data_IF_341106795628
#
_entry.id   IF_341106795628
#
_cell.length_a   1.000
_cell.length_b   1.000
_cell.length_c   1.000
_cell.angle_alpha   90.00
_cell.angle_beta   90.00
_cell.angle_gamma   90.00
#
_symmetry.space_group_name_H-M   'P 1'
#
loop_
_entity.id
_entity.type
_entity.pdbx_description
1 polymer ?
#
# COMPACT_ATOMS: atom_id res chain seq x y z
N UNK A 1 22.70 -4.64 -16.85
CA UNK A 1 22.31 -4.11 -15.72
C UNK A 1 20.82 -4.36 -15.57
N UNK A 2 20.01 -4.35 -15.12
CA UNK A 2 18.26 -4.20 -15.17
C UNK A 2 18.54 -3.34 -14.38
N UNK A 3 17.03 -2.57 -14.06
CA UNK A 3 16.58 -1.28 -13.27
C UNK A 3 14.82 -1.83 -12.92
N UNK A 4 14.61 -1.40 -11.99
CA UNK A 4 13.42 -1.93 -11.05
C UNK A 4 12.94 -0.94 -10.30
N UNK A 5 11.96 -0.11 -10.45
CA UNK A 5 11.28 0.79 -9.89
C UNK A 5 10.15 0.51 -9.00
N UNK A 6 10.50 0.50 -7.85
CA UNK A 6 9.02 -0.23 -6.91
C UNK A 6 8.43 1.18 -6.27
N UNK A 7 7.50 1.18 -6.93
CA UNK A 7 6.29 2.36 -5.61
C UNK A 7 5.16 1.62 -5.08
N UNK A 8 4.90 2.41 -4.16
CA UNK A 8 4.02 1.93 -2.63
C UNK A 8 2.64 2.02 -3.40
N UNK A 9 1.99 2.30 -1.87
CA UNK A 9 0.15 2.35 -2.73
C UNK A 9 -0.73 3.37 -3.28
N UNK A 10 -1.17 2.81 -4.51
CA UNK A 10 -1.79 3.91 -5.53
C UNK A 10 -3.10 3.36 -6.13
N UNK A 11 -3.60 4.51 -5.34
CA UNK A 11 -5.23 4.55 -5.45
C UNK A 11 -5.45 5.53 -6.96
N UNK A 12 -5.33 5.40 -8.10
CA UNK A 12 -5.31 5.92 -9.26
C UNK A 12 -6.18 7.22 -9.24
N UNK A 13 -7.40 7.57 -8.29
CA UNK A 13 -8.86 8.05 -8.13
C UNK A 13 -8.50 9.44 -7.19
N UNK A 14 -9.61 9.28 -6.27
CA UNK A 14 -9.46 10.03 -5.26
C UNK A 14 -10.57 11.39 -5.82
N UNK A 15 -9.47 12.58 -5.01
CA UNK A 15 -10.29 13.98 -5.70
C UNK A 15 -9.73 14.44 -7.06
N UNK A 16 -8.90 13.40 -7.77
CA UNK A 16 -9.15 13.79 -9.06
C UNK A 16 -9.70 13.02 -10.32
N UNK A 17 -10.57 12.06 -9.30
CA UNK A 17 -11.66 11.24 -10.43
C UNK A 17 -12.29 12.69 -11.57
N UNK A 18 -12.10 12.23 -12.80
CA UNK A 18 -13.08 13.26 -13.60
C UNK A 18 -12.11 14.81 -14.07
N UNK A 19 -10.62 14.69 -13.31
CA UNK A 19 -10.46 15.90 -13.51
C UNK A 19 -9.04 15.67 -14.76
N UNK A 20 -8.62 15.98 -15.66
CA UNK A 20 -7.65 16.10 -17.24
C UNK A 20 -6.53 17.45 -16.16
N UNK A 21 -6.03 16.39 -15.06
CA UNK A 21 -4.97 17.41 -14.19
C UNK A 21 -3.67 16.86 -13.97
N UNK A 22 -2.63 17.70 -13.84
CA UNK A 22 -1.20 16.99 -13.46
C UNK A 22 -1.36 16.51 -11.75
N UNK A 23 -1.08 15.08 -11.80
CA UNK A 23 -1.05 14.59 -10.28
C UNK A 23 0.70 13.90 -9.87
N UNK A 24 1.01 14.03 -11.32
CA UNK A 24 2.89 13.77 -10.64
C UNK A 24 3.48 14.68 -11.83
N UNK A 25 5.10 15.39 -10.76
CA UNK A 25 5.41 16.23 -11.29
C UNK A 25 6.53 15.61 -12.46
N UNK A 26 6.78 16.37 -13.57
CA UNK A 26 7.62 15.69 -14.77
C UNK A 26 8.86 15.47 -14.18
N UNK A 27 9.31 15.85 -13.07
CA UNK A 27 11.08 15.15 -12.85
C UNK A 27 10.97 13.88 -11.73
N UNK A 28 9.83 13.63 -11.27
CA UNK A 28 8.82 12.19 -10.64
C UNK A 28 8.73 11.33 -11.80
N UNK A 29 8.16 11.87 -12.92
CA UNK A 29 7.60 10.79 -13.97
C UNK A 29 8.87 10.57 -15.27
N UNK A 30 10.08 11.30 -15.22
CA UNK A 30 10.63 11.25 -16.01
C UNK A 30 11.65 9.97 -14.83
N UNK A 31 11.84 10.42 -13.76
CA UNK A 31 12.72 10.08 -13.11
C UNK A 31 12.05 8.15 -13.48
N UNK A 32 10.81 7.53 -12.79
CA UNK A 32 10.43 6.74 -13.18
C UNK A 32 10.91 5.78 -14.75
N UNK A 33 10.29 6.81 -15.99
CA UNK A 33 10.46 6.38 -17.24
C UNK A 33 12.03 6.07 -17.50
N UNK A 34 12.94 6.18 -16.82
CA UNK A 34 13.96 6.09 -16.66
C UNK A 34 14.59 4.75 -16.08
N UNK A 35 14.24 3.78 -15.46
CA UNK A 35 13.80 2.34 -15.75
C UNK A 35 13.16 1.00 -16.51
N UNK A 36 13.77 0.09 -16.18
CA UNK A 36 13.64 -0.89 -17.56
C UNK A 36 12.04 -1.36 -16.85
N UNK A 37 11.80 -1.47 -15.58
CA UNK A 37 10.82 -2.32 -15.43
C UNK A 37 10.32 -1.08 -13.88
N UNK A 38 8.74 -1.32 -13.76
CA UNK A 38 8.02 -0.48 -13.13
C UNK A 38 6.83 -1.12 -12.17
N UNK A 39 7.24 -1.24 -10.47
CA UNK A 39 5.97 -2.59 -10.12
C UNK A 39 5.38 -1.45 -8.73
N UNK A 40 4.09 -1.75 -8.60
CA UNK A 40 3.57 -1.18 -7.87
C UNK A 40 2.45 -2.13 -6.68
N UNK A 41 1.62 -1.41 -6.02
CA UNK A 41 0.78 -2.33 -5.01
C UNK A 41 -0.78 -0.97 -5.53
N UNK A 42 -1.61 -1.74 -6.64
CA UNK A 42 -2.91 -1.75 -7.12
C UNK A 42 -3.86 -1.82 -5.67
N UNK A 43 -3.86 -0.58 -4.72
CA UNK A 43 -4.59 -0.41 -3.53
C UNK A 43 -6.11 0.17 -3.35
N UNK A 44 -6.82 -0.92 -4.45
CA UNK A 44 -7.93 -0.28 -4.42
C UNK A 44 -8.83 -1.25 -5.40
N UNK A 45 -10.17 -1.57 -5.11
CA UNK A 45 -10.63 -2.47 -6.40
C UNK A 45 -11.09 -1.39 -7.94
N UNK A 46 -11.07 -2.00 -8.68
CA UNK A 46 -11.09 -0.90 -10.30
C UNK A 46 -13.41 -1.29 -10.26
N UNK A 47 -13.57 -0.57 -10.49
CA UNK A 47 -15.22 -0.55 -11.33
C UNK A 47 -15.90 0.70 -11.25
N UNK A 48 -17.04 0.71 -11.87
CA UNK A 48 -17.92 1.84 -12.24
C UNK A 48 -19.23 1.63 -12.32
N UNK A 49 -19.44 0.69 -11.67
CA UNK A 49 -20.93 0.09 -10.53
C UNK A 49 -20.34 -0.82 -9.35
N UNK A 50 -20.62 -0.27 -8.16
CA UNK A 50 -20.42 -0.35 -6.92
C UNK A 50 -21.47 -1.13 -6.77
N UNK A 51 -20.44 -2.44 -6.53
CA UNK A 51 -20.99 -3.76 -5.59
C UNK A 51 -20.55 -3.60 -4.68
N UNK A 52 -20.29 -2.98 -3.43
CA UNK A 52 -19.70 -3.60 -2.18
C UNK A 52 -19.55 -4.30 -1.60
N UNK A 53 -18.74 -4.63 -1.29
CA UNK A 53 -17.83 -6.02 -0.42
C UNK A 53 -18.73 -5.92 0.90
N UNK A 54 -19.97 -6.84 1.45
CA UNK A 54 -21.10 -6.81 2.60
C UNK A 54 -20.69 -6.94 3.52
N UNK A 55 -19.62 -7.69 3.68
CA UNK A 55 -18.57 -7.71 4.89
C UNK A 55 -18.36 -6.34 5.56
N UNK A 56 -17.11 -6.04 4.75
CA UNK A 56 -16.77 -4.76 4.58
C UNK A 56 -17.82 -3.09 5.17
N UNK A 57 -19.29 -3.43 4.71
CA UNK A 57 -19.91 -2.68 4.66
C UNK A 57 -20.81 -2.84 6.41
N UNK A 58 -20.75 -4.45 6.47
CA UNK A 58 -21.27 -4.69 7.97
C UNK A 58 -20.57 -4.09 9.19
N UNK A 59 -18.85 -4.46 8.79
CA UNK A 59 -17.92 -4.49 9.93
C UNK A 59 -17.40 -2.64 9.75
N UNK A 60 -18.64 -1.79 9.03
CA UNK A 60 -18.25 -0.52 8.50
C UNK A 60 -16.92 -0.11 8.17
N UNK A 61 -16.05 -0.65 7.62
CA UNK A 61 -14.75 -0.36 7.11
C UNK A 61 -14.64 0.33 5.75
N UNK A 62 -13.14 0.68 5.50
CA UNK A 62 -13.01 2.09 4.51
C UNK A 62 -13.54 0.88 3.17
N UNK A 63 -14.01 1.42 2.27
CA UNK A 63 -14.23 0.76 0.51
C UNK A 63 -13.49 1.99 0.22
N UNK A 64 -12.44 1.42 -0.88
CA UNK A 64 -11.15 2.04 -1.36
C UNK A 64 -11.63 1.34 -3.14
N UNK A 65 -12.25 2.42 -4.18
CA UNK A 65 -12.25 1.91 -5.90
C UNK A 65 -11.82 3.10 -6.71
N UNK A 66 -11.56 2.88 -7.53
CA UNK A 66 -11.26 3.51 -8.56
C UNK A 66 -12.05 3.40 -9.84
N UNK A 67 -13.12 4.34 -10.21
CA UNK A 67 -13.45 4.23 -11.57
C UNK A 67 -12.55 4.08 -12.63
N UNK A 68 -13.29 2.90 -13.57
CA UNK A 68 -12.44 2.28 -14.86
C UNK A 68 -11.49 3.31 -15.20
N UNK A 69 -12.06 4.05 -15.87
CA UNK A 69 -12.09 5.64 -16.35
C UNK A 69 -10.73 6.30 -15.88
N UNK A 70 -10.46 6.15 -14.66
CA UNK A 70 -9.01 6.50 -13.70
C UNK A 70 -7.72 5.40 -13.81
N UNK A 71 -8.04 4.01 -14.23
CA UNK A 71 -6.90 3.54 -14.59
C UNK A 71 -5.78 3.82 -15.14
N UNK A 72 -6.00 4.97 -16.35
CA UNK A 72 -4.89 5.28 -17.16
C UNK A 72 -3.79 5.91 -16.34
N UNK A 73 -4.37 5.78 -15.22
CA UNK A 73 -3.22 6.93 -14.75
C UNK A 73 -1.91 5.92 -14.03
N UNK A 74 -2.33 5.09 -13.53
CA UNK A 74 -1.14 3.52 -13.63
C UNK A 74 -0.10 3.52 -14.76
N UNK A 75 -0.96 3.47 -15.76
CA UNK A 75 -0.30 3.35 -17.53
C UNK A 75 0.37 4.54 -17.46
N UNK A 76 0.27 5.74 -17.32
CA UNK A 76 0.79 6.89 -17.95
C UNK A 76 1.89 6.95 -16.71
N UNK A 77 2.22 6.50 -15.50
CA UNK A 77 3.29 6.38 -14.55
C UNK A 77 4.57 4.77 -15.49
N UNK A 78 3.76 4.35 -16.46
CA UNK A 78 4.74 3.52 -16.64
C UNK A 78 4.42 2.00 -16.02
N UNK A 79 3.64 1.78 -15.22
CA UNK A 79 3.73 0.48 -14.19
C UNK A 79 3.43 -0.74 -15.17
N UNK A 80 4.28 -1.74 -14.95
CA UNK A 80 4.06 -2.94 -15.87
C UNK A 80 4.00 -3.93 -15.23
N UNK A 81 3.88 -4.12 -13.69
CA UNK A 81 3.59 -4.90 -12.49
C UNK A 81 2.63 -4.57 -11.53
N UNK A 82 1.22 -4.55 -11.30
CA UNK A 82 0.95 -4.18 -9.76
C UNK A 82 0.78 -5.76 -8.98
N UNK A 83 1.06 -5.44 -7.06
CA UNK A 83 0.34 -6.88 -6.88
C UNK A 83 -1.04 -6.10 -6.14
N UNK A 84 -2.17 -6.98 -6.09
CA UNK A 84 -3.29 -7.17 -5.58
C UNK A 84 -3.58 -7.67 -4.61
N UNK A 85 -2.66 -8.37 -3.71
CA UNK A 85 -2.40 -9.08 -2.65
C UNK A 85 -2.65 -7.52 -1.37
N UNK A 86 -3.64 -7.24 -1.06
CA UNK A 86 -4.46 -6.01 0.32
C UNK A 86 -5.59 -5.89 0.15
N UNK A 87 -6.04 -5.17 1.20
CA UNK A 87 -7.21 -5.50 1.61
C UNK A 87 -8.33 -4.54 0.59
N UNK A 88 -7.80 -4.02 0.19
CA UNK A 88 -8.63 -3.27 -0.62
C UNK A 88 -9.42 -3.76 -2.02
N UNK A 89 -8.27 -4.57 -2.82
CA UNK A 89 -8.42 -5.18 -3.80
C UNK A 89 -10.00 -5.85 -4.22
N UNK A 90 -10.72 -6.08 -2.81
CA UNK A 90 -11.73 -7.11 -2.96
C UNK A 90 -12.97 -6.33 -2.44
N UNK A 91 -12.71 -4.98 -2.42
CA UNK A 91 -13.49 -3.82 -2.13
C UNK A 91 -15.05 -3.62 -2.75
N UNK A 92 -14.74 -4.15 -4.14
CA UNK A 92 -16.41 -3.85 -4.92
C UNK A 92 -16.97 -5.84 -4.86
N UNK A 93 -16.11 -6.48 -3.84
CA UNK A 93 -16.79 -7.63 -3.69
C UNK A 93 -15.90 -8.81 -5.13
N UNK A 94 -16.57 -9.74 -4.86
CA UNK A 94 -16.18 -10.70 -6.16
C UNK A 94 -16.10 -9.87 -7.50
N UNK A 95 -17.27 -9.68 -8.06
CA UNK A 95 -17.41 -8.66 -9.25
C UNK A 95 -16.66 -7.81 -9.69
N UNK A 96 -15.55 -6.57 -8.69
CA UNK A 96 -15.13 -6.35 -7.93
C UNK A 96 -13.68 -6.69 -8.46
N UNK A 97 -13.19 -7.67 -8.09
CA UNK A 97 -12.11 -7.79 -8.26
C UNK A 97 -12.25 -8.50 -9.81
N UNK A 98 -13.00 -9.48 -10.06
CA UNK A 98 -12.85 -10.19 -11.63
C UNK A 98 -12.25 -8.63 -12.50
N UNK A 99 -13.53 -7.47 -12.74
CA UNK A 99 -13.52 -6.81 -13.28
C UNK A 99 -12.02 -5.87 -13.32
N UNK A 100 -11.50 -5.65 -12.07
CA UNK A 100 -9.57 -5.31 -12.02
C UNK A 100 -8.73 -5.81 -12.73
N UNK A 101 -9.10 -7.48 -12.13
CA UNK A 101 -7.88 -8.38 -13.22
C UNK A 101 -8.19 -7.92 -14.70
N UNK A 102 -9.62 -7.91 -15.44
CA UNK A 102 -10.03 -7.67 -16.94
C UNK A 102 -9.00 -6.62 -17.59
N UNK A 103 -9.20 -5.10 -16.38
CA UNK A 103 -8.75 -3.46 -16.65
C UNK A 103 -7.71 -3.90 -17.13
N UNK A 104 -6.85 -4.47 -15.92
CA UNK A 104 -5.67 -5.10 -16.30
C UNK A 104 -4.86 -5.68 -16.72
N UNK A 105 -5.15 -6.57 -17.48
CA UNK A 105 -4.74 -7.55 -18.63
C UNK A 105 -5.48 -7.04 -19.98
N UNK A 106 -6.32 -6.06 -20.22
CA UNK A 106 -6.59 -4.98 -21.26
C UNK A 106 -5.60 -4.01 -21.65
N UNK A 107 -4.91 -3.38 -20.54
CA UNK A 107 -4.00 -2.40 -20.14
C UNK A 107 -2.25 -2.91 -20.49
N UNK A 108 -2.43 -4.89 -20.26
CA UNK A 108 -1.12 -5.42 -20.17
C UNK A 108 -0.11 -4.96 -19.32
N UNK A 109 -0.86 -5.12 -18.02
CA UNK A 109 -0.26 -4.60 -16.92
C UNK A 109 -0.09 -5.98 -16.21
N UNK A 110 0.73 -6.62 -15.59
CA UNK A 110 0.95 -7.92 -15.57
C UNK A 110 0.44 -7.74 -14.03
N UNK A 111 -0.65 -8.91 -13.05
CA UNK A 111 -0.38 -8.81 -11.93
C UNK A 111 -0.23 -10.15 -11.08
N UNK A 112 -0.16 -9.58 -9.58
CA UNK A 112 0.06 -11.29 -8.95
C UNK A 112 -0.92 -10.88 -7.45
N UNK A 113 -0.84 -11.56 -6.44
CA UNK A 113 -1.54 -11.95 -5.17
C UNK A 113 -3.37 -11.91 -5.16
N UNK A 114 -3.54 -12.24 -6.07
CA UNK A 114 -5.13 -11.95 -6.32
C UNK A 114 -5.52 -12.88 -7.49
N UNK A 115 -6.53 -13.59 -6.95
CA UNK A 115 -7.19 -14.19 -8.34
C UNK A 115 -8.85 -14.84 -8.55
N UNK A 116 -9.28 -15.75 -9.37
CA UNK A 116 -10.43 -15.89 -9.33
C UNK A 116 -10.50 -17.49 -8.38
N UNK A 117 -9.27 -18.02 -8.02
CA UNK A 117 -9.13 -19.29 -7.13
C UNK A 117 -7.45 -19.35 -6.78
N UNK A 118 -7.72 -19.87 -5.56
CA UNK A 118 -6.10 -20.15 -4.98
C UNK A 118 -5.00 -20.54 -5.67
N UNK A 119 -5.11 -21.19 -7.04
CA UNK A 119 -3.88 -21.26 -8.18
C UNK A 119 -3.61 -19.83 -8.95
N UNK A 120 -4.62 -19.05 -8.99
CA UNK A 120 -4.16 -17.87 -9.86
C UNK A 120 -3.77 -17.22 -8.65
N UNK A 121 -4.22 -17.34 -7.45
CA UNK A 121 -4.03 -16.20 -6.55
C UNK A 121 -2.55 -15.93 -6.32
N UNK A 122 -2.44 -17.44 -6.10
CA UNK A 122 -0.57 -17.49 -5.76
C UNK A 122 0.35 -17.76 -7.00
N UNK A 123 -0.49 -17.47 -8.12
CA UNK A 123 0.84 -17.48 -9.50
C UNK A 123 1.81 -16.03 -9.47
N UNK A 124 2.82 -16.25 -9.97
CA UNK A 124 3.89 -15.30 -10.02
C UNK A 124 3.60 -14.23 -11.26
N UNK A 125 3.40 -12.59 -10.56
CA UNK A 125 3.96 -12.24 -12.33
C UNK A 125 4.81 -11.83 -12.83
N UNK A 126 5.31 -12.49 -14.16
CA UNK A 126 7.01 -12.87 -14.66
C UNK A 126 7.24 -11.87 -15.73
N UNK A 127 7.99 -11.02 -15.39
CA UNK A 127 8.88 -9.60 -16.53
C UNK A 127 10.35 -10.45 -16.85
N UNK A 128 9.51 -10.98 -18.36
CA UNK A 128 10.92 -10.70 -18.86
C UNK A 128 12.06 -9.69 -19.95
N UNK A 129 12.79 -9.47 -19.53
CA UNK A 129 13.79 -8.45 -19.58
C UNK A 129 15.01 -8.43 -19.97
N UNK A 130 15.69 -8.10 -21.79
CA UNK A 130 17.04 -8.32 -21.88
C UNK A 130 17.26 -10.14 -21.42
N UNK A 131 16.67 -11.15 -21.30
CA UNK A 131 16.54 -12.30 -21.43
C UNK A 131 16.78 -12.86 -20.32
N UNK A 132 16.62 -11.97 -18.78
CA UNK A 132 16.55 -12.14 -17.85
C UNK A 132 15.04 -12.26 -16.91
N UNK A 133 14.73 -13.47 -16.53
CA UNK A 133 12.98 -13.55 -16.23
C UNK A 133 13.31 -13.15 -14.64
N UNK A 134 12.39 -12.36 -14.09
CA UNK A 134 11.90 -11.27 -12.79
C UNK A 134 10.58 -12.17 -12.28
N UNK A 135 10.79 -12.68 -11.42
CA UNK A 135 9.28 -13.19 -11.02
C UNK A 135 8.60 -12.11 -9.78
N UNK A 136 7.17 -12.08 -9.41
CA UNK A 136 7.16 -11.40 -8.14
C UNK A 136 5.81 -12.47 -7.67
N UNK A 137 5.56 -12.41 -6.61
CA UNK A 137 4.63 -13.17 -5.58
C UNK A 137 4.35 -12.01 -4.84
N UNK A 138 3.19 -12.46 -4.41
CA UNK A 138 2.47 -11.23 -3.43
C UNK A 138 1.58 -11.94 -2.39
N UNK A 139 1.43 -11.30 -0.96
CA UNK A 139 0.61 -11.92 -0.07
C UNK A 139 -0.26 -10.61 1.08
N UNK A 140 -1.22 -11.25 1.31
CA UNK A 140 -1.87 -10.33 2.26
C UNK A 140 -2.08 -10.69 3.64
N UNK A 141 -1.76 -9.52 4.56
CA UNK A 141 -1.99 -10.27 5.81
C UNK A 141 -3.27 -9.72 6.00
N UNK A 142 -4.11 -10.66 7.34
CA UNK A 142 -5.25 -10.50 7.74
C UNK A 142 -5.46 -10.16 8.94
N UNK A 143 -4.48 -10.01 10.29
CA UNK A 143 -4.33 -9.98 11.26
C UNK A 143 -5.36 -8.72 12.02
N UNK A 144 -5.88 -8.70 13.15
CA UNK A 144 -6.95 -7.56 13.20
C UNK A 144 -6.43 -6.22 13.85
N UNK A 145 -4.74 -6.39 14.16
CA UNK A 145 -4.05 -5.30 14.80
C UNK A 145 -3.12 -5.29 13.83
N UNK A 146 -3.35 -4.93 11.99
CA UNK A 146 -2.52 -5.17 11.40
C UNK A 146 -3.26 -4.88 10.38
N UNK A 147 -3.84 -5.80 9.34
CA UNK A 147 -4.76 -4.96 8.23
C UNK A 147 -6.35 -5.63 8.59
N UNK A 148 -6.71 -6.36 9.06
CA UNK A 148 -7.96 -6.63 9.57
C UNK A 148 -8.52 -7.63 8.23
N UNK A 149 -10.31 -7.48 8.20
CA UNK A 149 -10.57 -8.73 7.14
C UNK A 149 -10.37 -8.50 5.78
N UNK A 150 -10.11 -9.81 5.22
CA UNK A 150 -9.47 -9.41 3.90
C UNK A 150 -10.29 -10.84 3.37
N UNK A 151 -10.62 -11.33 2.64
CA UNK A 151 -11.23 -12.14 1.46
C UNK A 151 -10.03 -12.83 0.99
N UNK A 152 -9.72 -14.29 1.39
CA UNK A 152 -8.83 -15.52 0.88
C UNK A 152 -8.78 -15.98 -0.49
N UNK A 153 -9.03 -16.02 -1.51
CA UNK A 153 -8.89 -17.25 -2.27
C UNK A 153 -8.55 -18.97 -2.04
N UNK A 154 -10.17 -19.28 -2.02
CA UNK A 154 -10.03 -21.08 -2.03
C UNK A 154 -9.99 -21.66 -3.61
N UNK A 155 -9.72 -22.95 -3.09
CA UNK A 155 -9.98 -23.66 -4.81
C UNK A 155 -10.94 -23.33 -5.90
N UNK A 156 -12.40 -22.55 -5.35
CA UNK A 156 -13.67 -22.22 -5.58
C UNK A 156 -14.20 -20.66 -5.88
N UNK A 157 -13.25 -20.01 -4.64
CA UNK A 157 -13.87 -18.59 -4.51
C UNK A 157 -12.56 -17.87 -4.87
N UNK A 158 -12.81 -15.96 -5.56
CA UNK A 158 -11.70 -15.49 -5.87
C UNK A 158 -11.05 -14.94 -4.49
N UNK A 159 -10.24 -14.19 -4.58
CA UNK A 159 -9.71 -13.32 -3.24
C UNK A 159 -8.18 -13.38 -3.35
N UNK A 160 -7.66 -12.85 -2.67
CA UNK A 160 -6.09 -12.56 -2.01
C UNK A 160 -5.45 -13.39 -1.95
N UNK A 161 -4.21 -13.30 -1.85
CA UNK A 161 -3.34 -15.27 -1.45
C UNK A 161 -3.05 -14.25 0.20
N UNK A 162 -3.41 -15.77 0.71
CA UNK A 162 -3.06 -15.33 1.98
C UNK A 162 -1.55 -15.31 2.38
N UNK A 163 -0.79 -14.33 3.03
CA UNK A 163 0.38 -14.01 4.30
C UNK A 163 0.73 -15.32 5.15
N UNK A 164 0.03 -16.42 5.00
CA UNK A 164 0.61 -17.45 5.99
C UNK A 164 2.37 -18.08 5.78
N UNK A 165 2.41 -17.93 6.83
CA UNK A 165 4.44 -18.42 6.98
C UNK A 165 4.55 -19.84 5.76
N UNK A 166 3.52 -20.89 5.99
CA UNK A 166 3.61 -21.89 5.34
C UNK A 166 3.44 -21.85 3.80
N UNK A 167 2.45 -21.26 3.52
CA UNK A 167 2.23 -20.75 1.96
C UNK A 167 3.15 -19.94 1.49
N UNK A 168 4.00 -19.07 2.32
CA UNK A 168 5.08 -17.84 1.26
C UNK A 168 6.21 -19.05 1.42
N UNK A 169 6.84 -20.04 2.08
CA UNK A 169 7.58 -20.55 2.07
C UNK A 169 7.62 -21.72 1.33
N UNK A 170 6.43 -22.17 1.24
CA UNK A 170 6.09 -23.42 -0.06
C UNK A 170 5.97 -22.74 -1.89
N UNK A 171 5.56 -21.18 -1.98
CA UNK A 171 5.40 -20.72 -2.93
C UNK A 171 6.96 -20.05 -3.17
N UNK A 172 7.84 -19.56 -2.58
CA UNK A 172 9.49 -19.52 -2.75
C UNK A 172 9.92 -21.01 -3.32
N UNK A 173 9.93 -21.93 -2.68
CA UNK A 173 10.67 -23.09 -2.77
C UNK A 173 9.90 -24.00 -3.77
N UNK A 174 8.77 -23.80 -4.29
CA UNK A 174 8.31 -23.75 -5.44
C UNK A 174 8.62 -23.22 -7.23
N UNK A 175 9.24 -21.84 -6.56
CA UNK A 175 9.50 -20.94 -7.83
C UNK A 175 11.29 -20.64 -7.92
N UNK A 176 11.83 -20.23 -6.88
CA UNK A 176 13.27 -19.82 -6.35
C UNK A 176 14.10 -20.34 -7.49
N UNK A 177 14.12 -21.49 -8.11
CA UNK A 177 14.71 -22.44 -9.32
C UNK A 177 14.53 -22.05 -10.72
N UNK A 178 13.09 -21.43 -10.86
CA UNK A 178 12.07 -21.54 -12.28
C UNK A 178 12.60 -19.74 -12.36
N UNK A 179 12.97 -19.52 -12.20
CA UNK A 179 13.07 -17.65 -12.37
C UNK A 179 14.59 -16.73 -12.39
N UNK A 180 15.35 -16.36 -12.80
CA UNK A 180 16.55 -15.43 -12.31
C UNK A 180 16.49 -14.49 -11.28
N UNK A 181 15.55 -14.22 -10.74
CA UNK A 181 14.83 -13.40 -9.46
C UNK A 181 13.79 -13.68 -9.37
N UNK A 182 13.66 -13.78 -8.20
CA UNK A 182 12.18 -13.80 -7.29
C UNK A 182 11.83 -12.43 -5.86
N UNK A 183 11.16 -11.88 -6.67
CA UNK A 183 10.90 -10.76 -5.27
C UNK A 183 9.83 -10.93 -4.74
N UNK A 184 9.09 -10.21 -3.55
CA UNK A 184 7.99 -10.93 -2.64
C UNK A 184 7.26 -9.55 -2.09
N UNK A 185 5.82 -9.40 -2.70
CA UNK A 185 5.29 -7.70 -2.24
C UNK A 185 4.72 -8.79 -0.98
N UNK A 186 4.64 -8.03 0.63
CA UNK A 186 3.82 -7.93 1.48
C UNK A 186 2.83 -7.10 1.86
N UNK A 187 1.62 -7.05 1.56
CA UNK A 187 0.55 -5.93 2.64
C UNK A 187 0.54 -6.31 4.23
N UNK A 188 1.24 -5.42 4.57
CA UNK A 188 1.26 -6.36 6.17
C UNK A 188 1.73 -4.82 7.28
N UNK A 189 2.19 -5.18 8.36
CA UNK A 189 2.26 -4.45 9.89
C UNK A 189 1.58 -3.42 10.11
N UNK A 190 1.53 -2.72 11.07
CA UNK A 190 0.76 -1.44 11.63
C UNK A 190 0.78 -0.51 10.74
N UNK A 191 -0.52 0.22 10.51
CA UNK A 191 -0.87 1.19 10.05
C UNK A 191 -0.16 2.65 11.00
N UNK A 192 0.48 3.82 10.11
CA UNK A 192 0.66 4.23 10.65
C UNK A 192 2.12 4.30 11.32
N UNK A 193 2.68 3.45 11.38
CA UNK A 193 4.00 2.99 12.07
C UNK A 193 5.35 3.07 11.12
N UNK A 194 6.24 3.94 11.64
CA UNK A 194 7.63 3.89 11.14
C UNK A 194 8.30 2.63 11.60
N UNK A 195 7.99 2.08 12.38
CA UNK A 195 8.50 0.87 13.01
C UNK A 195 8.23 -0.39 12.88
N UNK A 196 9.19 -1.36 11.63
CA UNK A 196 8.31 -2.66 11.70
C UNK A 196 7.99 -3.42 12.93
N UNK A 197 7.02 -3.80 12.71
CA UNK A 197 7.64 -5.32 14.41
C UNK A 197 7.89 -6.38 14.45
N UNK A 198 8.62 -6.34 15.39
CA UNK A 198 9.66 -7.81 15.80
C UNK A 198 9.03 -8.96 14.27
N UNK A 199 8.14 -9.04 14.71
CA UNK A 199 7.42 -10.28 13.81
C UNK A 199 7.36 -10.14 12.44
N UNK A 200 7.56 -9.13 12.11
CA UNK A 200 8.28 -8.53 10.46
C UNK A 200 9.44 -8.78 10.24
N UNK A 201 10.26 -8.23 11.22
CA UNK A 201 11.85 -8.73 11.07
C UNK A 201 11.91 -10.25 10.78
N UNK A 202 11.53 -10.71 11.56
CA UNK A 202 11.59 -12.38 12.02
C UNK A 202 11.01 -13.25 10.76
N UNK A 203 9.94 -12.51 10.38
CA UNK A 203 9.25 -13.10 8.76
C UNK A 203 10.17 -12.91 7.76
N UNK A 204 10.59 -11.30 7.94
CA UNK A 204 11.35 -11.21 6.35
C UNK A 204 12.90 -11.99 6.18
N UNK A 205 13.49 -12.36 7.30
CA UNK A 205 14.61 -12.77 7.55
C UNK A 205 14.34 -14.17 7.00
N UNK A 206 13.04 -14.91 7.20
CA UNK A 206 12.92 -16.20 6.97
C UNK A 206 12.68 -16.32 5.49
N UNK A 207 11.73 -15.27 4.76
CA UNK A 207 11.40 -15.20 3.40
C UNK A 207 13.04 -14.93 2.73
N UNK A 208 13.87 -14.41 3.29
CA UNK A 208 14.93 -14.19 2.38
C UNK A 208 16.08 -15.25 2.30
N UNK A 209 15.86 -16.14 3.36
CA UNK A 209 16.52 -17.70 3.76
C UNK A 209 16.04 -18.63 2.64
N UNK A 210 14.81 -18.65 2.52
CA UNK A 210 14.00 -19.64 1.93
C UNK A 210 14.33 -19.18 0.29
N UNK A 211 15.09 -18.11 0.27
CA UNK A 211 15.10 -18.05 -1.83
C UNK A 211 14.89 -16.95 -2.03
N UNK A 212 14.11 -15.91 -1.16
CA UNK A 212 13.54 -15.08 -2.24
C UNK A 212 15.28 -13.55 -2.00
N UNK A 213 14.89 -12.93 -3.25
CA UNK A 213 16.38 -11.87 -3.50
C UNK A 213 15.84 -10.69 -2.79
N UNK A 214 14.54 -9.84 -2.40
CA UNK A 214 13.99 -9.35 -2.17
C UNK A 214 12.86 -8.80 -1.50
N UNK A 215 12.40 -8.06 -0.51
CA UNK A 215 11.10 -8.00 -0.23
C UNK A 215 10.60 -6.52 -0.39
N UNK A 216 9.37 -5.92 -0.80
CA UNK A 216 8.79 -5.03 -0.62
C UNK A 216 7.32 -5.19 -0.54
N UNK A 217 7.35 -3.85 0.81
CA UNK A 217 6.13 -4.00 2.07
C UNK A 217 5.94 -2.69 1.34
N UNK A 218 4.14 -2.87 2.23
CA UNK A 218 2.96 -2.00 1.67
C UNK A 218 2.11 -1.32 3.36
N UNK A 219 1.44 -1.44 2.97
CA UNK A 219 0.33 -1.21 3.92
C UNK A 219 0.55 -0.17 4.92
N UNK A 220 1.72 -0.22 5.71
CA UNK A 220 1.68 0.88 6.93
C UNK A 220 1.58 2.47 6.46
N UNK A 221 1.40 3.07 5.27
CA UNK A 221 0.96 4.41 4.87
C UNK A 221 2.14 5.42 5.35
N UNK A 222 3.19 4.29 5.87
CA UNK A 222 4.66 5.14 5.99
C UNK A 222 5.19 4.90 5.76
N UNK A 223 6.59 5.38 4.73
CA UNK A 223 7.76 4.30 4.55
C UNK A 223 8.33 4.10 6.04
N UNK A 224 8.87 2.85 5.98
CA UNK A 224 9.73 1.53 7.00
C UNK A 224 10.63 1.58 6.59
N UNK A 225 12.05 1.33 7.03
CA UNK A 225 13.35 1.08 6.56
C UNK A 225 13.47 0.39 5.78
N UNK A 226 14.74 0.83 4.92
CA UNK A 226 15.21 -0.04 3.68
C UNK A 226 16.90 -0.63 5.08
N UNK A 227 16.53 -2.47 4.44
CA UNK A 227 17.55 -2.86 4.85
C UNK A 227 18.59 -3.95 4.36
N UNK A 228 19.71 -4.22 3.60
CA UNK A 228 19.90 -4.40 2.84
C UNK A 228 21.26 -5.16 3.12
N UNK A 229 21.92 -6.38 2.74
CA UNK A 229 22.48 -7.35 2.93
C UNK A 229 22.71 -8.96 2.08
N UNK A 230 24.23 -9.06 1.45
CA UNK A 230 24.52 -10.24 0.69
C UNK A 230 23.59 -10.40 -0.44
N UNK A 231 23.38 -9.43 -1.19
CA UNK A 231 22.55 -9.28 -2.48
C UNK A 231 21.00 -9.68 -1.98
N UNK A 232 20.33 -9.28 -1.10
CA UNK A 232 19.04 -9.83 -0.29
C UNK A 232 18.89 -7.89 0.02
N UNK A 233 17.47 -7.42 0.13
CA UNK A 233 17.06 -6.64 0.40
C UNK A 233 15.71 -6.42 1.44
N UNK A 234 15.10 -6.26 1.88
CA UNK A 234 14.07 -5.42 2.33
C UNK A 234 13.72 -3.97 2.70
N UNK A 235 12.60 -3.39 1.80
CA UNK A 235 11.50 -2.81 1.75
C UNK A 235 10.66 -2.76 2.80
N UNK A 236 10.48 -2.39 4.29
CA UNK A 236 9.73 -2.86 5.33
C UNK A 236 8.48 -2.09 4.91
N UNK A 237 8.31 -1.08 4.09
CA UNK A 237 7.26 -0.03 3.50
C UNK A 237 7.67 1.08 2.94
N UNK A 238 7.40 1.01 1.57
CA UNK A 238 7.10 1.46 0.88
C UNK A 238 6.12 3.40 1.18
N UNK A 239 5.43 2.99 1.76
CA UNK A 239 4.50 4.00 2.08
C UNK A 239 3.78 4.40 1.09
N UNK A 240 2.59 5.13 1.11
CA UNK A 240 1.84 5.99 -0.12
C UNK A 240 2.53 6.37 -1.12
N UNK A 241 2.42 5.89 -2.50
CA UNK A 241 2.96 6.78 -3.61
C UNK A 241 2.07 7.76 -4.58
N UNK A 242 0.78 6.84 -4.87
CA UNK A 242 -0.58 7.93 -5.35
C UNK A 242 -1.80 7.62 -4.63
N UNK A 243 -1.72 7.91 -4.00
CA UNK A 243 -3.21 7.24 -2.95
C UNK A 243 -3.95 9.16 -2.33
N UNK A 244 -4.39 10.12 -3.21
CA UNK A 244 -4.70 11.04 -3.13
C UNK A 244 -5.86 11.31 -1.94
N UNK A 245 -6.25 11.74 -1.92
CA UNK A 245 -7.49 12.74 -0.65
C UNK A 245 -8.58 12.28 -1.41
N UNK A 246 -9.39 11.78 -0.58
CA UNK A 246 -11.05 11.02 -1.31
C UNK A 246 -12.28 11.24 -0.40
N UNK A 247 -12.99 11.79 -1.18
CA UNK A 247 -14.40 11.81 -0.47
C UNK A 247 -14.79 10.61 -0.22
N UNK A 248 -15.88 10.66 1.16
CA UNK A 248 -16.29 8.91 1.67
C UNK A 248 -18.09 9.43 1.58
N UNK A 249 -18.61 8.60 1.45
CA UNK A 249 -20.25 8.89 2.18
C UNK A 249 -20.60 7.45 3.11
N UNK A 250 -21.66 7.73 3.71
CA UNK A 250 -22.03 6.51 4.59
C UNK A 250 -21.92 5.33 4.06
N UNK A 251 -21.74 4.22 5.03
CA UNK A 251 -20.85 4.08 6.36
C UNK A 251 -19.40 4.40 5.92
N UNK A 252 -18.72 4.32 5.45
CA UNK A 252 -17.21 4.57 4.74
C UNK A 252 -17.00 4.42 2.97
N UNK A 253 -18.04 3.92 2.12
CA UNK A 253 -17.41 3.68 0.51
C UNK A 253 -17.05 5.17 0.24
N UNK A 254 -15.58 5.19 -0.86
CA UNK A 254 -14.99 6.15 -1.28
C UNK A 254 -16.63 6.84 -2.10
N UNK A 255 -16.37 7.88 -2.43
CA UNK A 255 -17.81 8.84 -3.08
C UNK A 255 -17.00 9.86 -3.82
N UNK A 256 -17.63 9.51 -5.34
CA UNK A 256 -17.32 10.07 -6.17
C UNK A 256 -18.50 11.16 -6.79
N UNK A 257 -18.35 12.28 -6.25
CA UNK A 257 -19.22 13.49 -6.61
C UNK A 257 -19.89 13.86 -7.60
N UNK A 258 -21.33 13.89 -7.92
CA UNK A 258 -21.85 14.28 -9.14
C UNK A 258 -21.60 15.55 -9.45
N UNK A 259 -21.37 15.71 -11.23
CA UNK A 259 -21.16 17.06 -11.46
C UNK A 259 -21.87 17.98 -11.54
N UNK A 260 -21.53 19.18 -10.60
CA UNK A 260 -22.29 20.20 -10.20
C UNK A 260 -22.33 19.95 -8.63
N UNK A 261 -22.34 19.07 -8.29
CA UNK A 261 -22.47 19.32 -6.28
C UNK A 261 -20.97 19.92 -6.21
N UNK A 262 -21.84 20.90 -5.06
CA UNK A 262 -21.07 21.30 -4.24
C UNK A 262 -20.47 20.65 -2.52
N UNK A 263 -19.03 20.51 -3.00
CA UNK A 263 -18.51 19.62 -1.79
C UNK A 263 -17.23 21.29 -0.85
N UNK A 264 -17.49 22.41 -1.41
CA UNK A 264 -16.66 23.15 -0.66
C UNK A 264 -16.28 23.47 0.75
N UNK A 265 -17.60 23.29 1.08
CA UNK A 265 -17.54 23.37 2.91
C UNK A 265 -17.97 21.71 3.48
N UNK A 266 -17.26 20.85 2.57
CA UNK A 266 -18.03 19.53 3.56
C UNK A 266 -16.56 19.32 4.34
N UNK A 267 -17.01 18.62 5.49
CA UNK A 267 -15.80 18.20 6.29
C UNK A 267 -15.11 17.49 6.19
N UNK A 268 -13.64 17.73 7.24
CA UNK A 268 -12.57 16.42 6.77
C UNK A 268 -11.94 16.13 7.96
N UNK A 269 -11.43 14.92 7.71
CA UNK A 269 -10.89 13.79 8.87
C UNK A 269 -9.24 13.37 8.30
N UNK A 270 -8.79 13.08 9.79
CA UNK A 270 -7.27 12.10 8.99
C UNK A 270 -7.34 11.12 9.75
N UNK A 271 -8.30 10.81 10.39
CA UNK A 271 -9.17 9.15 10.46
C UNK A 271 -10.37 8.96 10.05
N UNK A 272 -10.95 7.73 10.22
CA UNK A 272 -11.70 6.68 9.55
C UNK A 272 -13.17 6.48 10.85
N UNK A 273 -13.65 8.36 10.56
CA UNK A 273 -14.58 9.08 11.01
C UNK A 273 -16.20 7.42 10.83
N UNK A 274 -17.09 7.76 11.72
CA UNK A 274 -18.86 7.24 11.35
C UNK A 274 -19.00 8.20 10.42
N UNK A 275 -19.88 8.21 9.60
CA UNK A 275 -19.76 9.51 8.83
C UNK A 275 -21.09 9.42 8.13
N UNK A 276 -22.57 10.76 8.10
CA UNK A 276 -23.39 10.55 7.80
C UNK A 276 -24.08 11.48 6.86
N UNK A 277 -22.95 11.69 6.24
CA UNK A 277 -23.08 13.04 5.19
C UNK A 277 -21.44 12.52 4.69
N UNK A 278 -21.78 13.21 3.19
CA UNK A 278 -19.83 12.91 2.76
C UNK A 278 -18.65 13.78 3.23
N UNK A 279 -18.06 13.44 3.60
CA UNK A 279 -17.15 13.79 4.31
C UNK A 279 -15.62 13.61 3.28
N UNK A 280 -14.72 14.82 3.55
CA UNK A 280 -12.96 14.39 2.77
C UNK A 280 -12.22 13.82 3.67
N UNK A 281 -11.73 12.72 3.48
CA UNK A 281 -10.86 12.05 4.14
C UNK A 281 -9.40 12.31 3.44
N UNK A 282 -8.62 12.66 4.16
CA UNK A 282 -7.32 13.74 4.29
C UNK A 282 -6.16 12.59 4.69
N UNK A 283 -5.17 12.68 4.01
CA UNK A 283 -3.65 12.43 4.80
C UNK A 283 -3.08 13.12 5.61
N UNK A 284 -2.18 12.71 6.50
CA UNK A 284 -1.15 13.76 7.51
C UNK A 284 -0.39 13.49 6.55
N UNK A 285 0.29 15.08 7.39
CA UNK A 285 1.79 15.07 6.20
C UNK A 285 2.78 13.74 6.59
N UNK A 286 2.73 13.61 7.03
CA UNK A 286 3.72 11.70 7.25
C UNK A 286 3.07 10.35 6.77
N UNK A 287 1.74 10.84 6.37
CA UNK A 287 1.36 9.68 5.57
C UNK A 287 1.69 10.16 3.74
N UNK A 288 1.53 11.41 3.49
CA UNK A 288 1.76 11.80 2.16
C UNK A 288 3.05 11.65 1.40
N UNK A 289 4.12 10.91 2.46
CA UNK A 289 5.60 10.58 2.57
C UNK A 289 5.50 9.24 1.51
N UNK A 290 6.17 8.80 0.59
CA UNK A 290 6.55 8.00 -0.43
C UNK A 290 7.77 7.59 -0.25
N UNK A 291 7.95 6.44 -0.79
CA UNK A 291 9.16 5.76 -0.90
C UNK A 291 9.44 5.11 -2.66
N UNK A 292 10.08 5.36 -3.90
CA UNK A 292 10.29 5.16 -4.66
C UNK A 292 11.64 4.20 -4.64
N UNK A 293 11.28 2.34 -4.34
CA UNK A 293 12.38 1.71 -3.81
C UNK A 293 13.37 1.50 -5.42
N UNK A 294 14.26 1.54 -5.22
CA UNK A 294 14.90 1.71 -6.62
C UNK A 294 15.86 0.22 -6.42
N UNK A 295 16.24 -0.83 -7.33
CA UNK A 295 16.26 -2.16 -7.71
C UNK A 295 17.14 -2.02 -8.64
N UNK A 296 18.81 -2.59 -8.66
CA UNK A 296 19.63 -2.58 -9.80
C UNK A 296 20.09 -3.60 -9.75
N UNK A 297 19.88 -4.58 -10.72
CA UNK A 297 19.97 -6.03 -10.75
C UNK A 297 21.63 -5.80 -12.08
N UNK A 298 22.93 -6.78 -11.72
CA UNK A 298 23.87 -6.81 -12.73
C UNK A 298 24.15 -8.19 -12.17
N UNK A 299 24.35 -8.81 -13.34
CA UNK A 299 24.58 -10.35 -13.19
C UNK A 299 23.54 -10.82 -11.83
N UNK A 300 24.02 -11.59 -11.09
CA UNK A 300 23.75 -11.64 -10.16
C UNK A 300 23.44 -11.06 -9.03
N UNK A 301 24.16 -9.54 -8.87
CA UNK A 301 24.26 -8.51 -7.33
C UNK A 301 22.61 -8.07 -7.81
N UNK A 302 22.27 -7.88 -6.72
CA UNK A 302 20.76 -7.16 -6.69
C UNK A 302 21.20 -6.46 -5.56
N UNK A 303 21.15 -4.80 -6.14
CA UNK A 303 21.60 -3.48 -4.87
C UNK A 303 20.03 -3.05 -4.95
N UNK A 304 19.90 -2.67 -3.86
CA UNK A 304 18.83 -1.45 -3.61
C UNK A 304 18.76 -0.39 -2.69
N UNK A 305 18.50 0.67 -3.46
CA UNK A 305 18.17 1.84 -2.86
C UNK A 305 16.99 2.99 -2.88
N UNK A 306 16.98 3.94 -2.57
CA UNK A 306 15.64 4.70 -2.78
C UNK A 306 15.33 6.55 -3.00
N UNK A 307 14.51 6.77 -3.75
CA UNK A 307 14.47 8.27 -3.56
C UNK A 307 12.89 8.65 -2.60
N UNK A 308 12.81 9.54 -1.80
CA UNK A 308 11.50 9.89 -1.18
C UNK A 308 10.97 10.61 -2.15
N UNK A 309 9.45 10.38 -2.47
CA UNK A 309 8.46 11.36 -2.43
C UNK A 309 7.60 11.78 -1.68
N UNK A 310 6.71 12.85 -2.44
CA UNK A 310 5.98 13.88 -1.41
C UNK A 310 4.52 13.70 -1.71
N UNK A 311 3.49 13.51 -1.83
CA UNK A 311 1.72 13.89 -2.10
C UNK A 311 1.65 15.55 -1.97
N UNK A 312 2.02 16.41 -2.50
CA UNK A 312 1.55 17.66 -2.08
C UNK A 312 0.53 18.21 -2.84
N UNK A 313 -0.98 18.55 -1.74
CA UNK A 313 -2.14 19.11 -2.49
C UNK A 313 -2.50 18.01 -3.55
N UNK A 314 -2.11 16.92 -3.38
CA UNK A 314 -2.44 15.49 -4.12
C UNK A 314 -1.49 15.08 -5.43
N UNK A 315 -0.70 16.59 -5.80
CA UNK A 315 0.55 15.95 -6.81
C UNK A 315 1.63 15.21 -5.80
N UNK A 316 1.81 14.67 -6.40
CA UNK A 316 3.53 13.89 -6.28
C UNK A 316 4.75 14.61 -6.86
N UNK A 317 5.45 15.29 -5.76
CA UNK A 317 6.49 15.35 -6.01
C UNK A 317 7.99 15.22 -5.36
N UNK A 318 8.98 15.25 -6.44
CA UNK A 318 10.43 14.69 -5.64
C UNK A 318 11.25 15.55 -4.35
N UNK A 319 11.84 14.72 -4.40
CA UNK A 319 13.27 15.15 -3.19
C UNK A 319 12.92 16.13 -2.58
N UNK A 320 12.45 15.56 -0.75
CA UNK A 320 12.07 15.63 0.34
C UNK A 320 12.91 15.42 1.60
N UNK A 321 13.13 15.98 2.70
CA UNK A 321 13.87 16.03 3.96
C UNK A 321 13.54 14.48 4.39
N UNK A 322 14.49 13.09 4.29
CA UNK A 322 14.46 12.66 5.49
C UNK A 322 13.18 12.85 6.48
N UNK A 323 12.00 12.27 7.42
CA UNK A 323 11.47 12.38 8.02
C UNK A 323 12.36 11.97 9.67
N UNK A 324 12.11 12.63 10.32
CA UNK A 324 13.28 12.48 12.15
C UNK A 324 12.62 10.75 12.27
N UNK A 325 11.72 10.36 12.38
CA UNK A 325 11.22 9.09 13.52
C UNK A 325 11.69 8.21 11.92
N UNK A 326 11.35 8.51 10.68
CA UNK A 326 11.73 7.29 9.79
C UNK A 326 13.55 6.89 9.61
N UNK A 327 14.23 8.07 10.42
CA UNK A 327 16.36 8.15 10.31
C UNK A 327 15.87 7.18 11.74
N UNK A 328 15.21 7.41 12.78
CA UNK A 328 15.93 6.66 13.87
C UNK A 328 15.24 5.05 13.52
N UNK A 329 14.46 4.80 12.96
CA UNK A 329 14.02 3.45 12.64
C UNK A 329 14.74 2.69 12.05
N UNK A 330 15.63 3.40 11.19
CA UNK A 330 16.31 3.03 10.08
C UNK A 330 17.59 2.84 10.76
N UNK A 331 18.60 3.13 11.56
CA UNK A 331 19.12 3.00 12.01
C UNK A 331 19.05 2.07 13.49
N UNK A 332 17.77 1.95 14.46
CA UNK A 332 17.07 1.11 15.15
C UNK A 332 17.29 -0.85 14.39
N UNK A 333 16.31 -0.74 13.72
CA UNK A 333 16.14 -2.12 13.19
C UNK A 333 16.90 -3.04 13.23
N UNK A 334 18.13 -2.65 12.73
CA UNK A 334 19.41 -3.55 12.47
C UNK A 334 20.13 -3.70 14.30
N UNK A 335 19.84 -3.13 15.03
CA UNK A 335 20.21 -3.24 16.22
C UNK A 335 19.85 -4.92 17.28
N UNK A 336 20.86 -5.57 18.14
CA UNK A 336 20.43 -6.76 18.51
C UNK A 336 19.55 -6.68 19.63
N UNK A 337 19.16 -5.20 20.13
CA UNK A 337 18.38 -5.20 20.88
C UNK A 337 17.19 -4.18 20.35
N UNK A 338 16.87 -4.19 19.17
CA UNK A 338 15.37 -3.95 18.54
C UNK A 338 14.17 -3.91 19.46
N UNK A 339 14.21 -5.48 19.20
CA UNK A 339 12.64 -5.70 20.15
C UNK A 339 12.62 -5.46 21.46
N UNK A 340 13.34 -4.83 22.33
CA UNK A 340 13.51 -4.32 23.50
C UNK A 340 13.29 -2.84 23.64
N UNK A 341 13.81 -2.48 22.40
CA UNK A 341 13.42 -0.70 22.46
C UNK A 341 11.71 -0.88 21.52
N UNK A 342 11.74 -1.62 21.07
CA UNK A 342 10.43 -1.42 20.12
C UNK A 342 9.52 -1.44 21.18
N UNK A 343 9.45 -2.36 21.95
CA UNK A 343 8.17 -2.83 23.09
C UNK A 343 8.47 -1.73 24.08
N UNK A 344 9.42 -1.08 24.02
CA UNK A 344 9.87 -0.10 25.42
C UNK A 344 9.25 1.37 24.69
N UNK A 345 9.31 1.61 23.63
CA UNK A 345 8.57 2.81 22.78
C UNK A 345 7.27 2.82 22.57
N UNK A 346 7.02 1.39 22.64
CA UNK A 346 5.14 1.48 22.59
C UNK A 346 4.98 1.31 24.19
N UNK A 347 4.97 0.69 24.79
CA UNK A 347 4.83 1.22 26.34
C UNK A 347 4.80 2.41 27.05
N UNK A 348 5.84 3.09 26.63
CA UNK A 348 5.97 4.93 26.74
C UNK A 348 4.98 4.94 26.04
N UNK A 349 5.00 5.10 24.37
CA UNK A 349 3.46 5.60 24.05
C UNK A 349 2.27 5.43 24.50
N UNK A 350 1.94 4.25 24.86
CA UNK A 350 0.74 3.76 26.07
C UNK A 350 0.06 4.41 26.77
N UNK A 351 1.72 4.93 27.61
CA UNK A 351 1.39 5.37 28.62
C UNK A 351 0.87 7.03 28.62
N UNK A 352 1.70 7.24 27.83
CA UNK A 352 1.79 8.70 27.45
C UNK A 352 0.30 9.18 26.75
N UNK A 353 -0.23 8.38 25.50
CA UNK A 353 -1.14 8.64 25.03
C UNK A 353 -2.65 8.36 26.07
N UNK A 354 -2.43 7.14 27.18
CA UNK A 354 -3.54 6.81 28.28
C UNK A 354 -3.25 8.14 28.75
N UNK A 355 -2.37 9.14 29.77
CA UNK A 355 -2.26 9.99 30.39
C UNK A 355 -3.00 11.06 29.51
N UNK A 356 -2.83 11.88 28.84
CA UNK A 356 -3.33 12.82 27.67
C UNK A 356 -4.91 12.18 27.68
N UNK A 357 -5.49 10.61 27.40
CA UNK A 357 -6.45 10.56 27.44
C UNK A 357 -7.30 10.94 28.71
N UNK A 358 -6.55 10.58 29.89
CA UNK A 358 -7.01 11.21 31.02
C UNK A 358 -7.37 12.36 31.36
N UNK A 359 -6.46 13.08 30.84
CA UNK A 359 -6.88 14.73 30.81
C UNK A 359 -7.75 14.92 29.65
N UNK A 360 -8.01 14.31 29.25
CA UNK A 360 -8.97 14.81 27.77
C UNK A 360 -10.20 14.12 28.67
N UNK A 361 -10.48 13.17 29.55
CA UNK A 361 -11.80 12.17 29.80
C UNK A 361 -12.75 13.50 30.93
N UNK A 362 -11.80 14.45 31.53
CA UNK A 362 -12.34 15.54 32.15
C UNK A 362 -13.21 16.37 31.55
N UNK A 363 -12.88 16.55 30.06
CA UNK A 363 -13.65 17.24 29.03
C UNK A 363 -14.22 16.30 27.76
N UNK A 364 -16.11 15.89 27.99
CA UNK A 364 -16.25 15.04 26.93
C UNK A 364 -16.40 14.05 26.21
N UNK A 365 -17.54 13.20 26.70
CA UNK A 365 -17.81 11.79 26.03
C UNK A 365 -17.98 12.13 24.64
N UNK A 366 -17.16 12.01 23.54
CA UNK A 366 -17.64 11.00 22.41
C UNK A 366 -15.75 10.83 22.02
N UNK A 367 -15.94 9.36 21.56
CA UNK A 367 -14.10 9.55 20.59
C UNK A 367 -15.02 9.35 19.26
N UNK A 368 -15.45 10.79 18.99
CA UNK A 368 -15.40 10.98 17.56
C UNK A 368 -13.92 11.29 16.97
N UNK A 369 -13.50 10.50 16.62
CA UNK A 369 -12.26 10.48 15.42
C UNK A 369 -12.02 12.23 14.93
N UNK A 370 -11.59 13.19 15.55
CA UNK A 370 -11.87 15.00 15.06
C UNK A 370 -12.27 14.97 13.78
N UNK A 371 -13.60 14.82 13.47
CA UNK A 371 -14.23 15.53 12.16
C UNK A 371 -14.14 17.46 12.03
N UNK A 372 -13.48 17.69 11.56
CA UNK A 372 -12.54 19.01 11.60
C UNK A 372 -13.64 20.05 10.14
N UNK A 373 -14.50 20.65 10.84
CA UNK A 373 -15.67 21.54 9.77
C UNK A 373 -15.16 22.73 9.88
N UNK A 374 -15.22 22.99 8.33
CA UNK A 374 -14.54 24.62 7.95
C UNK A 374 -15.31 25.49 8.70
N UNK A 375 -14.69 25.95 9.67
CA UNK A 375 -15.56 27.29 9.78
C UNK A 375 -15.59 28.28 9.14
N UNK A 376 -17.13 29.32 9.20
CA UNK A 376 -17.08 30.48 8.04
C UNK A 376 -16.51 31.15 9.05
N UNK A 377 -15.51 31.89 8.63
CA UNK A 377 -15.29 33.01 9.34
C UNK A 377 -15.04 33.94 7.78
N UNK A 378 -16.27 34.93 7.89
CA UNK A 378 -16.60 36.12 6.85
C UNK A 378 -15.22 37.06 6.77
#
# INVERSE_FOLDING_TARGET
MIKIACVGDVMPAGVHHGKKDNYIKSDVLEFLKSFDIRVATLECAIGDKPSFDPEKMVRKQDIVYAPTSDLYRVKEMGIDVVSLANNHAFDLGEEGLINTCKQLDKLGIMYCGAGLNSEEASRPAVVTFAGVSIAFLAFCDWRMDTVGYVPFATENKAGMNEMREKNIKESIEKNKSQYDHLFIFLHWGVEYSYFPTPSMITLADKILNWGADGIIGGHTHRIQPLISSHNKFIYFSLGNFFFPDRYINKPRPTYYPSEGEDLSNCPYSYGWPYVSHPLLMKWRETENIGMIGCIEINDNVVCASYRLTKLCDNIIEGRIRKPFLFKISQLMVGLPFYSFSYFLFRAIRSIYFRSKKMSRLIFRKELEQEIIYRNHEC
#
